data_IF_140066139989
#
_entry.id   IF_140066139989
#
_cell.length_a   1.000
_cell.length_b   1.000
_cell.length_c   1.000
_cell.angle_alpha   90.00
_cell.angle_beta   90.00
_cell.angle_gamma   90.00
#
_symmetry.space_group_name_H-M   'P 1'
#
loop_
_entity.id
_entity.type
_entity.pdbx_description
1 polymer ?
#
# COMPACT_ATOMS: atom_id res chain seq x y z
N UNK A 1 -7.80 5.21 -9.59
CA UNK A 1 -7.64 4.03 -10.10
C UNK A 1 -7.15 3.02 -9.74
N UNK A 2 -7.26 2.14 -9.44
CA UNK A 2 -6.23 0.75 -9.14
C UNK A 2 -6.80 -0.68 -9.66
N UNK A 3 -6.06 -1.46 -9.65
CA UNK A 3 -6.21 -3.36 -10.41
C UNK A 3 -4.83 -3.86 -9.84
N UNK A 4 -5.02 -4.82 -9.12
CA UNK A 4 -4.18 -5.77 -8.89
C UNK A 4 -4.08 -5.59 -7.28
N UNK A 5 -2.55 -6.13 -7.04
CA UNK A 5 -2.17 -5.77 -5.09
C UNK A 5 -1.26 -4.76 -4.86
N UNK A 6 -1.18 -4.11 -5.71
CA UNK A 6 -0.12 -2.91 -5.43
C UNK A 6 -0.54 -2.05 -4.84
N UNK A 7 -0.29 -1.46 -3.72
CA UNK A 7 -1.63 -0.56 -2.85
C UNK A 7 -1.07 1.16 -2.60
N UNK A 8 -2.56 1.55 -3.02
CA UNK A 8 -2.18 2.74 -2.89
C UNK A 8 -2.65 3.55 -1.28
N UNK A 9 -2.14 4.45 -0.68
CA UNK A 9 -2.56 5.39 0.50
C UNK A 9 -2.57 6.36 0.77
N UNK A 10 -3.37 7.14 1.37
CA UNK A 10 -3.81 8.10 1.78
C UNK A 10 -3.82 8.20 3.45
N UNK A 11 -2.52 8.94 3.91
CA UNK A 11 -2.16 9.30 4.89
C UNK A 11 -2.45 10.61 5.89
N UNK A 12 -3.35 11.09 6.91
CA UNK A 12 -3.29 12.34 7.61
C UNK A 12 -2.66 11.80 9.12
N UNK A 13 -1.13 12.43 8.93
CA UNK A 13 -0.50 12.13 10.13
C UNK A 13 0.01 11.25 10.17
N UNK A 14 -0.04 10.16 11.20
CA UNK A 14 0.26 9.02 10.66
C UNK A 14 -0.96 7.69 10.66
N UNK A 15 -2.12 8.61 10.28
CA UNK A 15 -3.28 7.57 10.41
C UNK A 15 -3.75 7.73 8.68
N UNK A 16 -4.29 6.04 8.39
CA UNK A 16 -4.72 5.71 7.31
C UNK A 16 -5.60 6.37 7.13
N UNK A 17 -6.15 7.48 6.16
CA UNK A 17 -7.67 8.15 5.81
C UNK A 17 -8.44 6.68 4.12
N UNK A 18 -7.00 6.39 3.84
CA UNK A 18 -7.92 5.51 2.61
C UNK A 18 -6.97 4.27 2.22
N UNK A 19 -7.42 3.48 1.86
CA UNK A 19 -5.87 2.00 1.46
C UNK A 19 -7.01 1.10 0.24
N UNK A 20 -6.22 1.41 -0.96
CA UNK A 20 -7.63 0.57 -1.98
C UNK A 20 -7.11 -0.66 -1.84
N UNK A 21 -8.16 -1.76 -2.09
CA UNK A 21 -7.88 -3.09 -2.00
C UNK A 21 -7.72 -3.87 -2.76
N UNK A 22 -6.59 -4.95 -2.49
CA UNK A 22 -6.17 -6.18 -3.52
C UNK A 22 -7.26 -6.63 -4.37
N UNK A 23 -7.13 -6.62 -5.47
CA UNK A 23 -7.75 -7.64 -6.01
C UNK A 23 -6.93 -9.18 -5.83
N UNK A 24 -7.04 -9.50 -4.97
CA UNK A 24 -6.55 -10.92 -4.71
C UNK A 24 -7.27 -12.19 -4.07
N UNK A 25 -7.39 -12.78 -4.39
CA UNK A 25 -8.19 -14.36 -3.77
C UNK A 25 -8.28 -14.44 -2.51
N UNK A 26 -7.27 -13.90 -1.58
CA UNK A 26 -7.35 -13.74 0.12
C UNK A 26 -7.98 -12.75 0.28
N UNK A 27 -8.30 -11.44 -1.06
CA UNK A 27 -8.83 -10.65 -0.09
C UNK A 27 -10.00 -10.23 -0.51
N UNK A 28 -10.76 -10.99 -1.42
CA UNK A 28 -12.31 -11.88 -1.78
C UNK A 28 -12.73 -12.65 -0.46
N UNK A 29 -11.57 -13.38 0.55
CA UNK A 29 -11.69 -13.91 1.61
C UNK A 29 -12.34 -13.47 2.57
N UNK A 30 -11.42 -12.41 2.87
CA UNK A 30 -11.73 -11.03 3.37
C UNK A 30 -12.69 -10.85 3.68
N UNK A 31 -13.51 -10.03 2.70
CA UNK A 31 -14.46 -9.78 2.17
C UNK A 31 -15.67 -10.79 2.50
N UNK A 32 -15.47 -12.21 2.51
CA UNK A 32 -16.59 -12.61 2.98
C UNK A 32 -16.63 -13.39 4.57
N UNK A 33 -15.74 -12.75 4.92
CA UNK A 33 -15.83 -12.85 6.60
C UNK A 33 -15.01 -13.83 6.73
N UNK A 34 -14.26 -15.09 6.05
CA UNK A 34 -13.86 -15.98 5.67
C UNK A 34 -12.54 -16.35 6.59
N UNK A 35 -11.69 -15.33 6.50
CA UNK A 35 -10.66 -14.83 6.95
C UNK A 35 -9.88 -13.57 7.63
N UNK A 36 -9.39 -13.18 8.30
CA UNK A 36 -8.85 -11.70 8.82
C UNK A 36 -7.89 -11.08 8.36
N UNK A 37 -7.35 -10.12 7.88
CA UNK A 37 -6.52 -9.68 7.44
C UNK A 37 -4.97 -9.83 7.66
N UNK A 38 -4.70 -10.35 9.46
CA UNK A 38 -3.77 -10.30 9.47
C UNK A 38 -3.64 -11.92 8.75
N UNK A 39 -4.42 -12.94 8.85
CA UNK A 39 -4.62 -14.19 8.12
C UNK A 39 -4.36 -13.93 6.76
N UNK A 40 -4.72 -12.92 5.83
CA UNK A 40 -4.55 -12.52 4.56
C UNK A 40 -3.02 -12.54 3.95
N UNK A 41 -2.74 -11.76 4.74
CA UNK A 41 -0.81 -11.64 4.20
C UNK A 41 -0.32 -13.15 5.00
N UNK A 42 -0.29 -13.48 5.83
CA UNK A 42 0.53 -15.12 5.87
C UNK A 42 -0.03 -16.28 5.01
N UNK A 43 -1.16 -16.26 4.26
CA UNK A 43 -2.09 -17.10 3.31
C UNK A 43 -1.34 -17.57 1.98
N UNK A 44 -1.04 -18.77 2.49
CA UNK A 44 -0.11 -19.32 1.27
C UNK A 44 -0.54 -19.16 -0.18
N UNK A 45 -1.80 -18.81 -0.74
CA UNK A 45 -2.46 -18.12 -1.59
C UNK A 45 -2.31 -16.28 -1.47
N UNK A 46 -2.00 -15.91 -0.81
CA UNK A 46 -1.68 -14.64 -0.76
C UNK A 46 -1.28 -13.51 -2.29
N UNK A 47 -0.46 -14.15 -3.06
CA UNK A 47 -0.20 -13.79 -4.28
C UNK A 47 -0.80 -14.23 -5.58
N UNK A 48 -1.94 -14.90 -4.96
CA UNK A 48 -3.52 -15.45 -6.05
C UNK A 48 -4.00 -14.44 -6.79
N UNK A 49 -3.83 -13.16 -7.56
CA UNK A 49 -4.49 -12.32 -8.42
C UNK A 49 -6.08 -12.91 -8.84
N UNK A 50 -6.80 -12.23 -8.66
CA UNK A 50 -8.27 -12.46 -9.26
C UNK A 50 -8.68 -11.93 -10.61
N UNK A 51 -7.82 -10.35 -10.63
CA UNK A 51 -7.33 -9.88 -11.85
C UNK A 51 -6.37 -8.84 -12.07
N UNK A 52 -5.24 -8.96 -13.34
CA UNK A 52 -4.60 -8.54 -13.96
C UNK A 52 -5.13 -7.98 -15.24
N UNK A 53 -4.06 -6.51 -15.33
CA UNK A 53 -3.86 -5.86 -17.08
C UNK A 53 -3.38 -7.06 -17.81
N UNK A 54 -4.52 -7.62 -19.20
CA UNK A 54 -3.12 -8.35 -20.07
C UNK A 54 -4.32 -9.57 -20.00
N UNK A 55 -5.18 -9.95 -19.30
CA UNK A 55 -5.69 -11.31 -19.13
C UNK A 55 -7.57 -10.96 -19.95
N UNK A 56 -7.50 -12.28 -20.63
CA UNK A 56 -9.04 -12.28 -21.84
C UNK A 56 -9.60 -11.08 -21.39
N UNK A 57 -9.63 -11.29 -19.82
CA UNK A 57 -10.77 -10.34 -19.69
C UNK A 57 -10.56 -8.64 -18.67
N UNK A 58 -11.24 -7.57 -18.82
CA UNK A 58 -10.49 -6.58 -18.26
C UNK A 58 -10.71 -6.61 -16.69
N UNK A 59 -9.39 -6.18 -16.47
CA UNK A 59 -9.26 -6.13 -14.79
C UNK A 59 -10.60 -5.83 -13.87
N UNK A 60 -10.89 -6.03 -12.81
CA UNK A 60 -11.28 -5.34 -12.01
C UNK A 60 -10.91 -3.66 -11.58
N UNK A 61 -11.48 -2.82 -12.20
CA UNK A 61 -10.87 -1.34 -11.68
C UNK A 61 -11.53 -0.38 -10.55
N UNK A 62 -11.24 -0.54 -9.59
CA UNK A 62 -11.32 0.27 -8.61
C UNK A 62 -11.33 1.86 -8.69
N UNK A 63 -12.18 2.67 -8.53
CA UNK A 63 -11.71 4.38 -8.69
C UNK A 63 -12.43 4.82 -7.15
N UNK A 64 -11.09 5.32 -6.79
CA UNK A 64 -11.53 6.36 -5.23
C UNK A 64 -11.32 7.45 -5.76
N UNK A 65 -12.05 8.58 -5.12
CA UNK A 65 -11.80 10.23 -5.47
C UNK A 65 -11.73 10.47 -4.11
N UNK A 66 -10.34 11.17 -3.46
CA UNK A 66 -9.97 11.98 -2.26
C UNK A 66 -10.83 13.40 -2.23
N UNK A 67 -11.81 14.08 -1.91
CA UNK A 67 -12.69 14.96 -2.02
C UNK A 67 -11.41 16.28 -1.57
N UNK A 68 -10.71 16.22 -0.56
CA UNK A 68 -9.75 17.32 -0.09
C UNK A 68 -8.54 16.76 0.20
N UNK A 69 -7.08 17.25 -0.09
CA UNK A 69 -6.01 17.15 0.82
C UNK A 69 -5.61 18.48 1.15
N UNK A 70 -5.52 18.05 2.26
CA UNK A 70 -4.94 18.98 3.68
C UNK A 70 -3.32 19.23 3.31
N UNK A 71 -2.76 20.29 3.87
CA UNK A 71 -1.30 20.26 4.31
C UNK A 71 -0.98 19.16 5.09
N UNK A 72 0.23 18.47 4.42
CA UNK A 72 0.55 17.60 5.32
C UNK A 72 -0.05 16.03 5.51
N UNK A 73 -1.04 16.12 4.44
CA UNK A 73 -1.60 14.74 3.94
C UNK A 73 -0.50 14.22 2.86
N UNK A 74 -0.08 12.94 2.89
CA UNK A 74 0.50 11.66 2.32
C UNK A 74 0.13 11.30 1.66
N UNK A 75 0.49 10.77 0.32
CA UNK A 75 -0.16 9.71 -0.65
C UNK A 75 1.13 9.01 -0.98
N UNK A 76 0.90 7.74 -0.95
CA UNK A 76 1.71 6.51 -1.11
C UNK A 76 1.40 5.59 -2.02
N UNK A 77 1.94 5.28 -3.16
CA UNK A 77 1.67 3.85 -3.98
C UNK A 77 2.90 2.72 -3.80
N UNK A 78 2.65 1.72 -3.45
CA UNK A 78 4.04 0.36 -3.19
C UNK A 78 3.53 -0.75 -3.84
N UNK A 79 4.12 -1.40 -4.25
CA UNK A 79 4.04 -2.98 -4.49
C UNK A 79 4.37 -3.70 -3.28
N UNK A 80 3.89 -4.84 -3.40
CA UNK A 80 3.75 -6.04 -2.43
C UNK A 80 5.41 -6.17 -1.40
N UNK A 81 6.15 -6.09 -2.62
CA UNK A 81 7.52 -6.14 -1.99
C UNK A 81 8.12 -4.64 -0.80
N UNK A 82 7.06 -3.84 -0.57
CA UNK A 82 7.10 -2.85 0.48
C UNK A 82 5.77 -3.43 1.56
N UNK A 83 4.56 -3.63 1.04
CA UNK A 83 3.84 -3.57 2.19
C UNK A 83 3.11 -4.79 3.10
N UNK A 84 4.06 -5.85 2.26
CA UNK A 84 3.86 -7.09 3.10
C UNK A 84 4.92 -7.39 4.15
N UNK A 85 5.99 -6.01 4.17
CA UNK A 85 6.75 -6.26 5.10
C UNK A 85 6.27 -4.99 6.32
N UNK A 86 5.34 -4.48 6.59
CA UNK A 86 5.16 -3.02 7.06
C UNK A 86 3.82 -3.20 7.21
N UNK A 87 3.04 -2.86 8.70
CA UNK A 87 1.58 -2.60 9.08
C UNK A 87 1.46 -1.15 8.42
N UNK A 88 0.30 -1.17 8.27
CA UNK A 88 -0.41 0.58 7.88
C UNK A 88 0.59 1.72 9.45
N UNK A 89 0.60 1.35 10.46
CA UNK A 89 0.79 2.02 11.69
C UNK A 89 2.31 2.10 11.60
N UNK A 90 3.04 1.53 11.26
CA UNK A 90 4.40 1.55 11.47
C UNK A 90 5.03 2.53 9.82
N UNK A 91 4.45 2.18 8.31
CA UNK A 91 4.22 3.04 7.39
C UNK A 91 3.91 4.68 7.74
N UNK A 92 2.33 4.70 8.48
CA UNK A 92 2.28 6.64 8.75
C UNK A 92 3.22 6.58 9.57
N UNK A 93 3.66 6.09 10.52
CA UNK A 93 4.60 6.57 11.60
C UNK A 93 6.06 6.82 11.05
N UNK A 94 6.21 6.26 10.11
CA UNK A 94 7.27 6.59 9.45
C UNK A 94 7.43 8.41 8.73
N UNK A 95 6.32 7.54 7.24
CA UNK A 95 6.06 9.19 6.71
C UNK A 95 5.40 10.49 7.32
N UNK A 96 4.88 10.16 8.64
CA UNK A 96 4.29 11.38 9.46
C UNK A 96 5.90 11.91 9.65
N UNK A 97 6.78 11.58 10.46
CA UNK A 97 8.17 12.04 10.99
C UNK A 97 9.01 12.05 10.52
N UNK A 98 9.08 11.86 8.68
CA UNK A 98 10.65 12.23 7.73
C UNK A 98 9.79 13.05 7.14
N UNK A 99 11.30 13.53 6.46
CA UNK A 99 11.01 14.41 5.19
C UNK A 99 10.79 13.25 3.96
N UNK A 100 10.13 13.33 2.79
CA UNK A 100 9.32 12.41 2.23
C UNK A 100 10.53 11.75 1.39
N UNK A 101 11.89 11.65 0.99
CA UNK A 101 12.76 11.08 0.86
C UNK A 101 13.37 10.18 1.71
N UNK A 102 13.61 10.69 2.87
CA UNK A 102 13.77 10.17 4.47
C UNK A 102 13.41 9.34 4.47
N UNK A 103 11.74 9.28 4.32
CA UNK A 103 10.73 8.06 4.78
C UNK A 103 11.10 6.96 4.13
N UNK A 104 10.90 7.34 2.77
CA UNK A 104 11.20 6.39 1.54
C UNK A 104 12.58 5.93 1.81
N UNK A 105 13.37 5.80 2.10
CA UNK A 105 14.99 5.29 2.07
C UNK A 105 14.75 4.36 3.58
N UNK A 106 14.04 4.73 4.81
CA UNK A 106 13.84 3.96 5.87
C UNK A 106 13.14 2.90 5.45
N UNK A 107 12.13 3.55 4.77
CA UNK A 107 10.68 2.15 4.69
C UNK A 107 11.46 0.68 3.68
N UNK A 108 12.40 1.76 2.47
CA UNK A 108 12.67 0.33 1.65
C UNK A 108 14.02 -0.40 2.45
N UNK A 109 14.79 -0.17 3.20
CA UNK A 109 15.73 -0.47 4.46
C UNK A 109 15.19 -1.52 5.56
N UNK A 110 14.06 -0.96 6.10
CA UNK A 110 13.03 -1.75 6.88
C UNK A 110 12.65 -3.10 5.97
N UNK A 111 12.00 -3.33 4.80
CA UNK A 111 11.81 -4.08 4.11
C UNK A 111 12.49 -5.21 3.69
N UNK A 112 13.63 -4.56 3.32
CA UNK A 112 14.54 -5.18 2.84
C UNK A 112 15.24 -6.08 3.78
N UNK A 113 15.39 -5.42 5.35
CA UNK A 113 16.21 -6.30 6.17
C UNK A 113 15.69 -7.19 6.66
N UNK A 114 13.81 -7.02 6.78
CA UNK A 114 12.86 -7.89 6.91
C UNK A 114 12.53 -9.05 6.22
N UNK A 115 12.86 -8.80 4.34
CA UNK A 115 13.38 -10.13 3.81
C UNK A 115 14.02 -10.81 3.90
N UNK A 116 15.05 -10.94 4.50
CA UNK A 116 16.02 -11.61 5.31
C UNK A 116 16.56 -12.07 3.58
N UNK A 117 16.42 -11.56 2.04
CA UNK A 117 17.10 -11.92 0.92
C UNK A 117 16.01 -12.98 0.18
N UNK A 118 14.87 -12.77 0.67
CA UNK A 118 13.82 -13.64 0.16
C UNK A 118 12.84 -12.66 -0.52
N UNK A 119 12.90 -11.61 -0.43
CA UNK A 119 12.03 -10.42 -0.83
C UNK A 119 11.83 -9.92 -2.24
N UNK A 120 10.74 -9.81 -2.66
CA UNK A 120 10.08 -9.44 -4.36
C UNK A 120 10.74 -8.36 -4.58
N UNK A 121 10.61 -7.47 -5.50
CA UNK A 121 10.88 -6.38 -6.37
C UNK A 121 10.23 -5.31 -5.49
N UNK A 122 10.34 -4.45 -5.01
CA UNK A 122 9.99 -3.48 -4.51
C UNK A 122 10.30 -1.89 -4.59
N UNK A 123 9.08 -1.44 -5.15
CA UNK A 123 8.54 0.07 -5.68
C UNK A 123 8.03 0.68 -4.32
N UNK A 124 8.04 1.67 -4.37
CA UNK A 124 7.51 3.36 -3.90
C UNK A 124 7.65 4.32 -4.28
N UNK A 125 6.43 5.00 -4.52
CA UNK A 125 6.28 6.32 -4.65
C UNK A 125 5.30 7.10 -3.65
N UNK A 126 6.29 8.03 -3.09
CA UNK A 126 5.10 9.02 -1.84
C UNK A 126 5.20 10.50 -2.48
N UNK A 127 4.16 11.07 -2.40
CA UNK A 127 3.76 12.45 -2.18
C UNK A 127 3.24 13.40 -1.05
N UNK A 128 4.16 14.42 -0.54
CA UNK A 128 3.62 14.67 0.34
C UNK A 128 3.21 16.33 0.08
N UNK A 129 1.96 16.64 0.52
CA UNK A 129 1.31 17.87 0.16
C UNK A 129 2.04 19.20 1.01
N UNK A 130 2.63 20.09 0.52
CA UNK A 130 3.28 21.00 0.90
C UNK A 130 2.38 21.99 1.14
N UNK A 131 2.54 22.81 1.59
CA UNK A 131 1.74 24.89 1.38
C UNK A 131 2.94 25.09 0.49
N UNK A 132 2.14 25.98 -0.42
CA UNK A 132 2.73 26.71 -1.55
C UNK A 132 3.88 27.76 -0.87
N UNK A 133 5.20 27.83 -1.25
CA UNK A 133 6.21 28.97 -0.61
C UNK A 133 6.12 30.06 -1.48
N UNK A 134 5.35 30.99 -0.42
CA UNK A 134 4.92 32.66 -1.43
C UNK A 134 6.75 32.82 -1.44
#
# INVERSE_FOLDING_TARGET
MHAGDSRVYAFRGAEVLHRTKDHSYVQHLVDQGKITEAQANDHPQSNLLLGCLGTADEPPVEIHHIESLEVGDSLVCCSDGLWHYLSNKEMGTIINALPPREACEMLVNKARQRAQGGGDNLSLALVRVEALKQ
#
